data_IF_495276615198
#
_entry.id   IF_495276615198
#
_cell.length_a   1.000
_cell.length_b   1.000
_cell.length_c   1.000
_cell.angle_alpha   90.00
_cell.angle_beta   90.00
_cell.angle_gamma   90.00
#
_symmetry.space_group_name_H-M   'P 1'
#
loop_
_entity.id
_entity.type
_entity.pdbx_description
1 polymer ?
#
# COMPACT_ATOMS: atom_id res chain seq x y z
N UNK A 1 -24.44 29.29 -48.19
CA UNK A 1 -23.21 28.93 -48.83
C UNK A 1 -22.18 29.24 -47.93
N UNK A 2 -22.58 28.67 -46.28
CA UNK A 2 -21.17 27.61 -46.00
C UNK A 2 -20.22 29.10 -45.59
N UNK A 3 -20.21 29.35 -43.91
CA UNK A 3 -19.19 29.80 -43.09
C UNK A 3 -18.34 28.48 -42.26
N UNK A 4 -16.83 29.05 -42.72
CA UNK A 4 -16.25 27.92 -42.34
C UNK A 4 -15.86 27.99 -40.97
N UNK A 5 -16.13 26.50 -40.61
CA UNK A 5 -15.82 25.61 -39.21
C UNK A 5 -14.65 25.67 -38.90
N UNK A 6 -14.65 27.28 -38.39
CA UNK A 6 -12.84 26.87 -37.56
C UNK A 6 -13.18 25.25 -36.66
N UNK A 7 -12.31 24.43 -36.92
CA UNK A 7 -11.98 23.10 -36.26
C UNK A 7 -11.20 23.41 -35.01
N UNK A 8 -11.60 23.62 -34.31
CA UNK A 8 -11.00 23.69 -33.01
C UNK A 8 -9.69 22.70 -32.86
N UNK A 9 -8.47 23.24 -32.86
CA UNK A 9 -7.35 21.85 -32.58
C UNK A 9 -7.60 20.90 -31.17
N UNK A 10 -7.38 19.82 -31.02
CA UNK A 10 -7.47 19.01 -30.32
C UNK A 10 -6.53 19.29 -28.97
N UNK A 11 -7.34 19.45 -27.99
CA UNK A 11 -6.47 19.78 -26.84
C UNK A 11 -5.39 17.92 -26.34
N UNK A 12 -4.53 18.75 -25.95
CA UNK A 12 -3.88 17.34 -25.07
C UNK A 12 -4.04 16.85 -23.95
N UNK A 13 -4.53 14.85 -24.42
CA UNK A 13 -4.84 14.47 -23.59
C UNK A 13 -3.92 13.68 -23.40
N UNK A 14 -3.59 13.99 -21.84
CA UNK A 14 -2.81 13.00 -20.66
C UNK A 14 -4.06 12.81 -20.04
N UNK A 15 -4.51 10.92 -20.00
CA UNK A 15 -5.47 10.51 -19.67
C UNK A 15 -4.86 10.35 -18.56
N UNK A 16 -4.98 11.10 -17.51
CA UNK A 16 -4.94 10.35 -15.75
C UNK A 16 -5.63 9.21 -15.75
N UNK A 17 -5.37 8.22 -15.72
CA UNK A 17 -6.06 6.85 -15.12
C UNK A 17 -6.36 6.89 -13.68
N UNK A 18 -7.94 6.62 -13.49
CA UNK A 18 -8.14 6.79 -12.28
C UNK A 18 -7.76 5.39 -11.63
N UNK A 19 -8.16 5.93 -10.47
CA UNK A 19 -7.18 4.27 -9.73
C UNK A 19 -8.46 3.14 -9.61
N UNK A 20 -9.34 3.42 -10.10
CA UNK A 20 -10.02 2.34 -10.25
C UNK A 20 -9.81 1.84 -11.75
N UNK A 21 -9.19 2.54 -13.00
CA UNK A 21 -8.78 1.72 -13.94
C UNK A 21 -7.51 1.17 -13.81
N UNK A 22 -6.34 1.14 -12.67
CA UNK A 22 -5.25 0.93 -12.54
C UNK A 22 -5.68 -0.34 -11.96
N UNK A 23 -6.45 -0.26 -10.52
CA UNK A 23 -7.34 -1.30 -10.06
C UNK A 23 -7.49 -2.32 -10.51
N UNK A 24 -8.44 -2.01 -11.46
CA UNK A 24 -9.05 -3.21 -12.73
C UNK A 24 -7.86 -4.04 -13.66
N UNK A 25 -7.24 -3.02 -13.60
CA UNK A 25 -6.17 -3.80 -15.04
C UNK A 25 -5.20 -4.47 -13.55
N UNK A 26 -4.79 -4.16 -12.28
CA UNK A 26 -3.99 -5.07 -11.52
C UNK A 26 -4.78 -6.41 -11.08
N UNK A 27 -5.95 -6.21 -11.00
CA UNK A 27 -6.93 -7.37 -10.31
C UNK A 27 -6.94 -8.14 -11.63
N UNK A 28 -7.05 -8.00 -13.25
CA UNK A 28 -7.44 -8.87 -14.16
C UNK A 28 -5.39 -9.59 -14.35
N UNK A 29 -5.05 -8.58 -14.54
CA UNK A 29 -3.58 -9.36 -14.15
C UNK A 29 -3.32 -10.50 -12.88
N UNK A 30 -3.72 -10.31 -11.42
CA UNK A 30 -3.52 -11.01 -10.47
C UNK A 30 -4.68 -12.48 -10.90
N UNK A 31 -6.06 -12.36 -11.31
CA UNK A 31 -6.58 -13.23 -11.74
C UNK A 31 -6.01 -14.33 -12.60
N UNK A 32 -5.50 -13.69 -13.58
CA UNK A 32 -4.38 -14.53 -14.17
C UNK A 32 -3.21 -15.84 -13.64
N UNK A 33 -2.35 -14.83 -12.85
CA UNK A 33 -1.94 -15.18 -11.98
C UNK A 33 -2.51 -16.01 -11.43
N UNK A 34 -3.84 -16.21 -10.48
CA UNK A 34 -3.81 -16.77 -9.42
C UNK A 34 -4.64 -18.39 -9.90
N UNK A 35 -4.68 -18.08 -11.41
CA UNK A 35 -5.37 -19.06 -12.65
C UNK A 35 -4.33 -19.58 -13.27
N UNK A 36 -3.14 -19.72 -13.05
CA UNK A 36 -1.80 -20.14 -13.22
C UNK A 36 -1.61 -20.06 -15.16
N UNK A 37 -2.63 -18.92 -15.48
CA UNK A 37 -3.19 -18.39 -17.06
C UNK A 37 -2.13 -17.53 -17.25
N UNK A 38 -1.14 -17.14 -16.28
CA UNK A 38 -0.28 -16.13 -16.76
C UNK A 38 1.21 -16.03 -17.97
N UNK A 39 1.30 -15.62 -18.56
CA UNK A 39 1.87 -15.68 -19.53
C UNK A 39 3.11 -14.44 -19.78
N UNK A 40 2.32 -13.38 -19.00
CA UNK A 40 2.82 -11.95 -18.80
C UNK A 40 3.76 -12.15 -17.31
N UNK A 41 5.43 -11.90 -17.08
CA UNK A 41 5.92 -12.44 -15.70
C UNK A 41 6.48 -10.95 -15.40
N UNK A 42 5.92 -9.70 -16.56
CA UNK A 42 6.56 -8.11 -16.17
C UNK A 42 5.97 -7.96 -14.69
N UNK A 43 6.61 -7.10 -13.77
CA UNK A 43 6.07 -6.49 -12.58
C UNK A 43 4.67 -6.49 -12.74
N UNK A 44 3.96 -6.08 -11.87
CA UNK A 44 2.51 -5.97 -11.19
C UNK A 44 2.52 -4.28 -11.13
N UNK A 45 1.93 -3.60 -11.85
CA UNK A 45 1.65 -1.72 -12.14
C UNK A 45 0.88 -1.11 -10.59
N UNK A 46 1.16 -0.47 -9.77
CA UNK A 46 0.05 -0.32 -8.88
C UNK A 46 0.03 1.38 -8.73
N UNK A 47 0.24 1.85 -10.10
CA UNK A 47 0.41 3.85 -10.55
C UNK A 47 1.10 4.45 -9.74
N UNK A 48 0.93 5.60 -9.52
CA UNK A 48 1.99 6.11 -8.91
C UNK A 48 1.72 6.84 -7.63
N UNK A 49 2.50 7.10 -6.39
CA UNK A 49 2.53 7.30 -5.34
C UNK A 49 0.89 8.27 -5.38
N UNK A 50 0.12 8.42 -4.10
CA UNK A 50 -0.95 9.30 -3.68
C UNK A 50 -0.21 10.62 -2.94
N UNK A 51 -0.78 11.49 -2.31
CA UNK A 51 -0.09 13.02 -1.97
C UNK A 51 0.32 12.66 -1.03
N UNK A 52 -0.56 11.59 0.08
CA UNK A 52 0.22 11.09 1.34
C UNK A 52 1.11 10.35 1.33
N UNK A 53 1.51 9.16 0.30
CA UNK A 53 2.99 8.85 -0.02
C UNK A 53 4.04 9.89 -0.12
N UNK A 54 3.36 10.81 -1.17
CA UNK A 54 4.83 11.72 -1.66
C UNK A 54 5.18 12.46 -0.37
N UNK A 55 3.91 12.78 0.55
CA UNK A 55 4.88 14.05 1.59
C UNK A 55 5.21 13.29 2.58
N UNK A 56 5.34 11.97 2.42
CA UNK A 56 6.13 10.54 3.18
C UNK A 56 7.56 10.66 2.64
N UNK A 57 8.08 11.20 2.00
CA UNK A 57 9.07 11.30 1.07
C UNK A 57 9.41 10.29 0.23
N UNK A 58 7.77 9.57 -0.66
CA UNK A 58 8.38 8.36 -2.06
C UNK A 58 8.53 9.51 -3.42
N UNK A 59 9.00 9.54 -4.04
CA UNK A 59 9.51 10.08 -5.23
C UNK A 59 8.11 9.44 -6.18
N UNK A 60 7.94 10.81 -6.95
CA UNK A 60 6.48 10.48 -7.87
C UNK A 60 7.17 9.68 -8.94
N UNK A 61 7.78 8.43 -8.82
CA UNK A 61 7.71 6.97 -9.10
C UNK A 61 7.07 6.11 -9.64
N UNK A 62 6.64 5.52 -10.71
CA UNK A 62 5.79 4.23 -10.95
C UNK A 62 5.99 2.97 -9.26
N UNK A 63 4.96 2.67 -8.71
CA UNK A 63 4.45 1.75 -7.77
C UNK A 63 4.66 0.49 -8.75
N UNK A 64 5.68 -0.85 -8.35
CA UNK A 64 4.99 -1.95 -8.74
C UNK A 64 5.48 -3.24 -7.97
N UNK A 65 4.70 -4.24 -7.58
CA UNK A 65 5.57 -5.35 -7.24
C UNK A 65 5.52 -6.50 -8.60
N UNK A 66 6.74 -7.48 -8.15
CA UNK A 66 7.26 -8.68 -9.00
C UNK A 66 6.40 -9.58 -8.93
N UNK A 67 5.66 -9.92 -9.91
CA UNK A 67 4.96 -11.28 -10.01
C UNK A 67 5.32 -12.59 -9.20
N UNK A 68 6.97 -12.68 -9.61
CA UNK A 68 7.51 -14.18 -8.93
C UNK A 68 7.38 -13.62 -7.68
N UNK A 69 7.80 -12.48 -6.90
CA UNK A 69 7.38 -12.00 -5.47
C UNK A 69 6.17 -12.69 -4.80
N UNK A 70 5.17 -12.17 -5.77
CA UNK A 70 3.49 -12.45 -5.17
C UNK A 70 3.82 -14.11 -5.31
N UNK A 71 4.61 -14.82 -6.40
CA UNK A 71 3.76 -16.36 -6.45
C UNK A 71 4.89 -17.25 -5.55
N UNK A 72 6.12 -16.97 -5.42
CA UNK A 72 7.47 -17.51 -4.71
C UNK A 72 6.89 -17.06 -2.82
N UNK A 73 5.84 -16.23 -2.30
CA UNK A 73 5.26 -16.29 -1.34
C UNK A 73 3.87 -17.02 -1.06
N UNK A 74 3.16 -17.27 -2.45
CA UNK A 74 2.41 -17.95 -2.19
C UNK A 74 3.02 -19.33 -2.27
N UNK A 75 3.60 -20.41 -2.46
CA UNK A 75 4.83 -20.85 -2.14
C UNK A 75 5.43 -21.60 -1.11
N UNK A 76 5.25 -20.61 -0.18
CA UNK A 76 5.89 -20.80 1.35
C UNK A 76 4.85 -21.64 2.34
N UNK A 77 5.59 -22.82 3.04
CA UNK A 77 4.37 -23.78 3.88
C UNK A 77 3.39 -23.23 4.77
N UNK A 78 4.24 -21.91 5.06
CA UNK A 78 3.21 -21.07 6.06
C UNK A 78 2.44 -20.22 5.75
N UNK A 79 2.27 -19.93 4.44
CA UNK A 79 1.63 -18.82 4.16
C UNK A 79 0.07 -18.05 4.36
N UNK A 80 0.80 -17.13 5.47
CA UNK A 80 -0.61 -16.86 6.07
C UNK A 80 -1.74 -16.07 5.87
N UNK A 81 -1.89 -15.59 4.35
CA UNK A 81 -2.58 -15.08 3.29
C UNK A 81 -3.40 -15.68 2.27
N UNK A 82 -4.27 -15.65 1.83
CA UNK A 82 -4.50 -15.87 0.33
C UNK A 82 -3.70 -14.47 -1.27
N UNK A 83 -3.66 -14.76 -1.47
CA UNK A 83 -3.29 -13.79 -2.97
C UNK A 83 -4.60 -13.37 -3.32
N UNK A 84 -6.14 -13.70 -3.32
CA UNK A 84 -6.74 -12.90 -2.75
C UNK A 84 -7.01 -12.23 -1.88
N UNK A 85 -6.35 -12.19 -0.88
CA UNK A 85 -6.43 -11.25 -0.13
C UNK A 85 -5.63 -9.53 -0.29
N UNK A 86 -5.12 -9.92 -1.12
CA UNK A 86 -4.31 -8.58 -2.00
C UNK A 86 -4.50 -8.00 -3.30
N UNK A 87 -5.89 -7.95 -3.41
CA UNK A 87 -7.16 -7.96 -4.66
C UNK A 87 -6.69 -6.50 -4.32
N UNK A 88 -7.24 -5.56 -5.37
CA UNK A 88 -7.40 -4.03 -4.71
C UNK A 88 -5.90 -3.57 -4.36
N UNK A 89 -5.00 -3.89 -4.15
CA UNK A 89 -3.47 -3.15 -3.66
C UNK A 89 -3.69 -2.00 -3.90
N UNK A 90 -4.06 -1.54 -5.34
CA UNK A 90 -3.87 0.19 -5.63
C UNK A 90 -4.48 0.49 -4.77
N UNK A 91 -5.54 0.12 -4.76
CA UNK A 91 -6.78 1.71 -4.07
C UNK A 91 -6.34 0.91 -2.62
N UNK A 92 -5.84 0.38 -1.71
CA UNK A 92 -5.57 0.33 -1.06
C UNK A 92 -4.08 1.31 -0.44
N UNK A 93 -3.08 1.27 -1.06
CA UNK A 93 -1.67 2.23 -1.03
C UNK A 93 -2.11 3.68 -1.14
N UNK A 94 -3.47 3.99 -2.19
CA UNK A 94 -4.07 5.15 -2.66
C UNK A 94 -4.72 5.85 -1.15
N UNK A 95 -5.23 5.75 -0.30
CA UNK A 95 -5.71 5.46 0.46
C UNK A 95 -5.07 4.78 2.10
N UNK A 96 -4.13 4.79 2.41
CA UNK A 96 -4.00 4.07 3.52
C UNK A 96 -4.22 4.65 4.60
N UNK A 97 -4.15 3.44 5.76
CA UNK A 97 -4.09 4.04 7.55
C UNK A 97 -3.15 4.61 7.93
N UNK A 98 -1.66 4.16 7.67
CA UNK A 98 -0.72 5.03 7.92
C UNK A 98 0.76 4.24 7.31
N UNK A 99 1.81 5.80 7.30
CA UNK A 99 2.86 5.60 6.69
C UNK A 99 3.53 5.95 8.01
N UNK A 100 4.68 4.58 8.04
CA UNK A 100 5.46 4.40 8.92
C UNK A 100 7.05 4.29 8.10
N UNK A 101 8.57 5.16 8.91
CA UNK A 101 9.67 4.72 8.63
C UNK A 101 9.69 3.41 9.13
N UNK A 102 10.44 2.72 8.24
CA UNK A 102 10.96 1.21 9.20
C UNK A 102 12.43 1.15 10.12
N UNK A 103 11.90 0.51 11.00
CA UNK A 103 12.60 0.39 12.39
C UNK A 103 13.93 -0.06 12.44
N UNK A 104 14.20 -0.93 11.04
CA UNK A 104 15.24 -2.03 10.92
C UNK A 104 16.27 -1.38 9.71
N UNK A 105 15.28 -0.91 8.72
CA UNK A 105 15.97 -0.11 7.71
C UNK A 105 15.44 1.24 7.26
N UNK A 106 15.66 2.11 7.12
CA UNK A 106 15.60 3.47 6.96
C UNK A 106 15.17 4.15 5.37
N UNK A 107 15.48 3.09 4.42
CA UNK A 107 15.21 3.79 2.96
C UNK A 107 14.03 2.66 2.94
N UNK A 108 13.25 2.17 4.07
CA UNK A 108 12.02 1.38 3.81
C UNK A 108 10.94 1.97 4.04
N UNK A 109 9.35 2.34 3.67
CA UNK A 109 8.93 2.63 4.27
C UNK A 109 7.52 1.72 4.41
N UNK A 110 6.75 1.77 5.87
CA UNK A 110 6.31 0.31 5.81
C UNK A 110 4.64 0.94 5.82
N UNK A 111 3.62 0.58 5.27
CA UNK A 111 2.78 1.38 5.07
C UNK A 111 1.53 0.11 5.47
N UNK A 112 0.56 0.42 6.91
CA UNK A 112 -0.84 -0.10 7.37
C UNK A 112 -1.50 -0.11 6.01
N UNK A 113 -2.49 -0.81 5.86
CA UNK A 113 -3.07 -0.43 4.91
C UNK A 113 -4.65 -1.39 5.77
N UNK A 114 -5.90 -1.05 4.89
CA UNK A 114 -7.23 -1.46 5.19
C UNK A 114 -7.42 -3.15 4.65
N UNK A 115 -6.52 -3.48 4.01
CA UNK A 115 -6.50 -4.71 3.62
C UNK A 115 -6.56 -5.62 4.93
N UNK A 116 -7.23 -6.74 5.12
CA UNK A 116 -7.80 -7.74 6.18
C UNK A 116 -8.47 -8.90 5.57
N UNK A 117 -7.46 -9.80 6.85
CA UNK A 117 -8.04 -11.26 6.60
C UNK A 117 -8.17 -11.66 8.19
N UNK A 118 -9.42 -12.39 8.02
CA UNK A 118 -9.35 -13.17 9.39
C UNK A 118 -9.55 -11.96 10.52
N UNK A 119 -8.97 -10.66 10.47
CA UNK A 119 -9.13 -9.38 11.38
C UNK A 119 -7.98 -8.85 11.81
N UNK A 120 -6.89 -9.39 11.17
CA UNK A 120 -6.08 -8.75 10.25
C UNK A 120 -5.45 -7.89 9.49
N UNK A 121 -4.82 -7.08 9.66
CA UNK A 121 -4.53 -6.08 8.49
C UNK A 121 -3.09 -6.06 8.18
N UNK A 122 -3.12 -5.46 6.82
CA UNK A 122 -2.05 -6.09 6.13
C UNK A 122 -0.84 -4.79 6.48
N UNK A 123 0.05 -4.94 6.26
CA UNK A 123 1.19 -4.18 6.07
C UNK A 123 2.16 -4.40 4.79
N UNK A 124 2.42 -3.24 3.98
CA UNK A 124 3.30 -2.98 2.77
C UNK A 124 4.55 -2.51 3.15
N UNK A 125 5.91 -3.36 2.86
CA UNK A 125 7.11 -2.54 2.99
C UNK A 125 7.20 -2.18 1.70
N UNK A 126 7.65 -0.62 0.83
CA UNK A 126 8.14 -0.03 -0.12
C UNK A 126 9.56 0.53 -0.05
N UNK A 127 9.96 -0.03 -0.75
CA UNK A 127 11.46 0.83 -1.14
C UNK A 127 11.64 1.61 -2.06
N UNK A 128 11.66 3.04 -2.05
CA UNK A 128 11.70 3.78 -2.75
C UNK A 128 12.93 3.75 -3.60
N UNK A 129 12.48 4.32 -5.02
CA UNK A 129 13.48 4.77 -5.98
C UNK A 129 14.64 3.88 -6.35
N UNK A 130 14.08 2.23 -6.28
CA UNK A 130 14.92 1.37 -6.94
C UNK A 130 15.37 1.09 -8.10
N UNK A 131 16.28 1.17 -9.02
CA UNK A 131 16.71 0.74 -10.43
C UNK A 131 16.04 -0.92 -10.68
N UNK A 132 15.41 -1.08 -11.55
CA UNK A 132 14.72 -2.49 -12.23
C UNK A 132 14.85 -2.73 -13.52
N UNK A 133 15.82 -3.03 -13.90
CA UNK A 133 15.76 -3.02 -15.41
C UNK A 133 16.48 -1.47 -15.81
N UNK A 134 15.99 -1.04 -16.74
CA UNK A 134 16.59 0.43 -16.97
C UNK A 134 15.38 1.37 -16.30
N UNK A 135 15.05 1.18 -15.65
CA UNK A 135 13.64 2.40 -14.57
C UNK A 135 14.18 2.23 -13.50
N UNK A 136 13.83 3.75 -12.59
CA UNK A 136 14.01 3.52 -11.34
C UNK A 136 12.07 3.45 -10.95
N UNK A 137 11.96 2.69 -10.13
CA UNK A 137 10.31 2.38 -9.51
C UNK A 137 10.30 2.59 -7.92
N UNK A 138 9.26 2.57 -7.42
CA UNK A 138 8.83 2.40 -5.52
C UNK A 138 8.71 0.99 -5.91
N UNK A 139 9.76 -0.22 -5.34
CA UNK A 139 9.29 -1.54 -5.18
C UNK A 139 8.62 -1.81 -3.74
N UNK A 140 7.76 -2.65 -4.32
CA UNK A 140 6.83 -3.38 -3.15
C UNK A 140 8.00 -4.66 -2.86
N UNK A 141 8.77 -4.43 -1.48
CA UNK A 141 9.41 -5.23 -1.40
C UNK A 141 8.93 -6.42 -0.34
N UNK A 142 7.89 -6.22 0.28
CA UNK A 142 6.98 -7.37 0.80
C UNK A 142 5.54 -6.70 1.28
N UNK A 143 4.49 -7.66 1.06
CA UNK A 143 2.66 -7.62 1.42
C UNK A 143 2.85 -8.71 3.17
N UNK A 144 2.37 -8.75 4.01
CA UNK A 144 1.99 -9.47 4.69
C UNK A 144 0.97 -8.95 6.04
N UNK A 145 0.01 -9.90 6.51
CA UNK A 145 -0.82 -9.71 7.39
C UNK A 145 0.53 -9.19 9.00
N UNK A 146 0.05 -8.33 9.81
CA UNK A 146 0.90 -7.57 10.76
C UNK A 146 0.02 -8.67 12.24
N UNK A 147 0.20 -9.65 12.31
CA UNK A 147 -0.82 -10.10 13.39
C UNK A 147 -0.11 -9.54 14.73
N UNK A 148 1.07 -9.36 14.71
CA UNK A 148 2.01 -8.80 16.08
C UNK A 148 1.27 -6.79 16.27
N UNK A 149 0.21 -6.96 16.32
CA UNK A 149 -0.30 -5.40 16.57
C UNK A 149 0.83 -5.07 17.82
N UNK A 150 1.00 -5.15 18.73
CA UNK A 150 1.52 -4.80 19.87
C UNK A 150 2.98 -3.92 19.02
N UNK A 151 3.55 -4.51 18.02
CA UNK A 151 4.58 -3.73 17.16
C UNK A 151 4.31 -2.57 16.86
N UNK A 152 2.85 -2.61 15.84
CA UNK A 152 2.58 -1.21 15.35
C UNK A 152 2.14 0.09 16.17
N UNK A 153 1.38 -0.49 17.38
CA UNK A 153 1.26 0.20 18.88
C UNK A 153 2.23 0.82 19.06
N UNK A 154 3.61 0.06 19.24
CA UNK A 154 4.92 1.05 19.80
C UNK A 154 5.77 1.67 18.85
N UNK A 155 5.35 0.93 17.31
CA UNK A 155 5.66 2.78 16.24
C UNK A 155 5.55 3.72 16.30
N UNK A 156 4.11 3.72 16.73
CA UNK A 156 3.18 4.83 17.37
C UNK A 156 3.24 5.71 18.55
N UNK A 157 3.50 5.22 19.47
CA UNK A 157 3.61 5.46 20.89
C UNK A 157 5.03 5.26 21.55
N UNK A 158 5.81 4.77 20.90
CA UNK A 158 7.51 4.42 21.35
C UNK A 158 8.37 5.17 20.73
N UNK A 159 8.03 4.54 19.59
CA UNK A 159 9.47 4.49 18.06
C UNK A 159 9.61 5.70 17.80
N UNK A 160 8.48 6.54 17.34
CA UNK A 160 8.00 8.01 17.03
C UNK A 160 8.13 7.55 15.18
N UNK A 161 7.93 6.02 15.00
CA UNK A 161 8.30 5.87 13.55
C UNK A 161 6.95 6.52 12.56
N UNK A 162 5.87 7.11 13.00
CA UNK A 162 4.38 7.77 12.24
C UNK A 162 4.81 8.46 11.29
N UNK A 163 4.64 8.90 10.14
CA UNK A 163 4.76 9.95 9.51
C UNK A 163 3.63 10.17 8.67
N UNK A 164 2.60 9.50 8.80
CA UNK A 164 1.52 10.11 8.34
C UNK A 164 0.69 9.13 8.69
N UNK A 165 -1.11 9.34 8.95
CA UNK A 165 -2.26 8.53 9.13
C UNK A 165 -3.37 9.14 8.99
N UNK A 166 -4.08 8.83 8.20
CA UNK A 166 -5.70 8.84 8.18
C UNK A 166 -6.43 8.64 9.96
N UNK A 167 -6.60 9.99 10.07
CA UNK A 167 -7.34 9.65 11.48
C UNK A 167 -8.32 8.80 12.12
N UNK A 168 -9.25 9.16 10.83
CA UNK A 168 -9.94 8.02 11.48
C UNK A 168 -10.20 6.56 11.24
N UNK A 169 -9.64 6.25 10.08
CA UNK A 169 -9.03 4.81 10.11
C UNK A 169 -8.22 4.41 11.14
N UNK A 170 -7.49 5.17 11.41
CA UNK A 170 -6.14 4.28 12.57
C UNK A 170 -6.98 4.59 13.97
N UNK A 171 -7.67 5.20 14.44
CA UNK A 171 -8.52 5.47 15.27
C UNK A 171 -9.49 4.11 15.41
N UNK A 172 -10.47 3.95 14.02
CA UNK A 172 -10.94 2.51 13.73
C UNK A 172 -10.33 1.41 14.41
N UNK A 173 -9.11 1.44 13.84
CA UNK A 173 -8.09 0.37 13.18
C UNK A 173 -7.58 0.08 15.00
N UNK A 174 -7.46 1.28 15.55
CA UNK A 174 -6.83 0.83 17.52
C UNK A 174 -7.85 0.54 18.28
N UNK A 175 -9.31 1.00 18.07
CA UNK A 175 -10.39 0.58 18.60
C UNK A 175 -10.63 -0.87 18.40
N UNK A 176 -10.47 -1.34 17.44
CA UNK A 176 -10.71 -2.68 16.73
C UNK A 176 -9.81 -3.90 17.26
N UNK A 177 -8.75 -3.38 18.56
CA UNK A 177 -7.51 -3.71 19.00
C UNK A 177 -7.84 -4.51 20.47
N UNK A 178 -7.58 -5.91 20.33
CA UNK A 178 -8.14 -6.58 21.80
C UNK A 178 -6.38 -6.16 23.06
N UNK A 179 -7.17 -5.98 23.94
CA UNK A 179 -5.87 -6.18 25.26
C UNK A 179 -5.81 -7.46 25.56
N UNK A 180 -4.91 -8.40 25.51
CA UNK A 180 -4.47 -9.68 26.18
C UNK A 180 -3.67 -8.67 27.48
N UNK A 181 -2.84 -7.75 27.97
CA UNK A 181 -1.90 -7.16 28.68
C UNK A 181 -2.12 -5.95 29.40
N UNK A 182 -1.82 -5.37 30.62
CA UNK A 182 -2.03 -3.86 30.58
C UNK A 182 -0.84 -3.34 29.62
N UNK A 183 -0.07 -3.98 29.52
CA UNK A 183 0.84 -3.22 28.46
C UNK A 183 0.37 -2.75 27.51
N UNK A 184 -0.17 -3.80 26.58
CA UNK A 184 -1.31 -3.45 25.04
C UNK A 184 -2.76 -2.28 25.55
N UNK A 185 -2.75 -2.20 26.51
CA UNK A 185 -4.18 -1.64 27.13
C UNK A 185 -3.33 -0.54 27.31
N UNK A 186 -2.06 0.42 27.68
CA UNK A 186 -1.30 1.35 27.45
C UNK A 186 -1.31 1.77 26.34
N UNK A 187 -0.36 0.83 25.56
CA UNK A 187 -0.03 1.57 24.42
C UNK A 187 -1.24 1.70 23.60
N UNK A 188 -2.38 0.98 23.73
CA UNK A 188 -3.39 1.10 22.86
C UNK A 188 -4.41 3.18 23.38
N UNK A 189 -4.16 3.29 24.50
CA UNK A 189 -4.71 4.45 25.28
C UNK A 189 -3.39 5.83 24.51
N UNK A 190 -2.16 5.52 24.07
CA UNK A 190 -0.95 6.36 24.31
C UNK A 190 -1.28 6.71 22.98
N UNK A 191 -1.30 5.68 21.74
CA UNK A 191 -1.31 5.95 20.72
C UNK A 191 -2.70 6.78 20.63
N UNK A 192 -3.57 6.43 20.78
CA UNK A 192 -5.49 6.95 20.59
C UNK A 192 -4.56 8.75 21.60
N UNK A 193 -3.90 9.06 22.36
CA UNK A 193 -3.56 10.31 22.48
C UNK A 193 -2.97 11.20 21.61
N UNK A 194 -1.94 10.37 21.05
CA UNK A 194 -1.08 10.74 19.88
C UNK A 194 -2.06 11.14 18.30
N UNK A 195 -2.38 10.10 18.03
CA UNK A 195 -3.50 10.81 16.90
C UNK A 195 -4.77 11.87 16.88
N UNK A 196 -5.19 11.76 17.98
CA UNK A 196 -5.99 12.78 18.45
C UNK A 196 -5.24 14.32 18.60
N UNK A 197 -4.05 14.51 18.88
CA UNK A 197 -3.53 15.40 18.98
C UNK A 197 -2.33 16.50 17.58
N UNK A 198 -2.51 14.97 16.60
CA UNK A 198 -2.19 15.56 15.19
C UNK A 198 -3.25 15.92 14.42
#
# INVERSE_FOLDING_TARGET
>A
MESFKNAGNPEPGSYIQSIRDICNTYNERLRLILRGTNDNYAPLELGNPCQHLLNCGIPDLPLQISVRRLVDKKLQANHPFSLVSVAHLPAYLNDPIAVFQSKTRQEIKVILTEMEERGINFVVALEPQKLKGNQEVNDIRSIYPKDNVKEILRWIAEDGLLEYCHKEKILNWIGKQQSYSVEVANLIKDCTKIVKSI
#
